data_IF_845850278148
#
_entry.id   IF_845850278148
#
_cell.length_a   1.000
_cell.length_b   1.000
_cell.length_c   1.000
_cell.angle_alpha   90.00
_cell.angle_beta   90.00
_cell.angle_gamma   90.00
#
_symmetry.space_group_name_H-M   'P 1'
#
loop_
_entity.id
_entity.type
_entity.pdbx_description
1 polymer ?
#
# COMPACT_ATOMS: atom_id res chain seq x y z
N UNK A 1 -2.64 -6.45 -11.98
CA UNK A 1 -2.51 -7.17 -13.60
C UNK A 1 -0.82 -7.80 -13.56
N UNK A 2 -0.78 -9.14 -14.15
CA UNK A 2 0.06 -9.18 -14.34
C UNK A 2 -0.08 -10.54 -15.76
N UNK A 3 1.08 -9.95 -16.71
CA UNK A 3 0.96 -10.89 -17.38
C UNK A 3 2.25 -11.78 -16.94
N UNK A 4 2.13 -13.24 -17.44
CA UNK A 4 3.50 -14.24 -17.17
C UNK A 4 3.90 -14.24 -18.96
N UNK A 5 5.20 -14.44 -18.16
CA UNK A 5 6.44 -14.64 -19.40
C UNK A 5 7.36 -15.68 -19.17
N UNK A 6 6.69 -16.92 -19.66
CA UNK A 6 7.88 -18.05 -19.01
C UNK A 6 9.09 -17.81 -20.47
N UNK A 7 10.26 -17.49 -20.11
CA UNK A 7 11.55 -17.19 -20.81
C UNK A 7 11.97 -18.89 -20.88
N UNK A 8 11.97 -19.14 -22.05
CA UNK A 8 12.82 -20.60 -22.48
C UNK A 8 14.20 -20.00 -23.56
N UNK A 9 15.08 -20.65 -23.18
CA UNK A 9 16.32 -20.94 -23.76
C UNK A 9 17.17 -19.69 -23.86
N UNK A 10 18.42 -19.86 -23.55
CA UNK A 10 19.42 -20.30 -23.41
C UNK A 10 20.43 -19.06 -24.63
N UNK A 11 21.19 -18.34 -24.52
CA UNK A 11 22.05 -17.61 -24.76
C UNK A 11 22.83 -16.60 -23.82
N UNK A 12 24.32 -16.63 -23.72
CA UNK A 12 24.96 -16.06 -23.06
C UNK A 12 25.51 -14.97 -24.17
N UNK A 13 25.02 -13.89 -23.28
CA UNK A 13 26.29 -12.37 -23.64
C UNK A 13 27.19 -12.18 -22.94
N UNK A 14 28.37 -11.52 -23.15
CA UNK A 14 29.33 -11.69 -22.77
C UNK A 14 29.66 -10.16 -21.64
N UNK A 15 30.25 -10.25 -20.51
CA UNK A 15 30.70 -9.81 -19.43
C UNK A 15 31.25 -8.54 -19.66
N UNK A 16 30.43 -7.10 -19.42
CA UNK A 16 30.99 -5.77 -19.53
C UNK A 16 30.92 -6.07 -17.61
N UNK A 17 32.08 -4.59 -17.57
CA UNK A 17 32.79 -5.04 -16.34
C UNK A 17 31.56 -3.76 -15.47
N UNK A 18 30.92 -4.47 -14.52
CA UNK A 18 29.81 -3.71 -13.68
C UNK A 18 30.78 -3.41 -12.37
N UNK A 19 30.96 -1.90 -12.21
CA UNK A 19 31.21 -1.37 -10.64
C UNK A 19 30.25 -1.91 -9.85
N UNK A 20 30.34 -2.12 -8.62
CA UNK A 20 29.47 -2.52 -7.71
C UNK A 20 28.40 -1.68 -7.15
N UNK A 21 27.48 -0.91 -7.92
CA UNK A 21 26.25 -0.11 -7.62
C UNK A 21 25.31 -0.77 -6.29
N UNK A 22 25.49 -0.79 -5.26
CA UNK A 22 25.10 -1.42 -4.07
C UNK A 22 23.29 -1.87 -4.64
N UNK A 23 22.78 -2.95 -4.83
CA UNK A 23 21.89 -3.26 -5.40
C UNK A 23 20.52 -2.13 -4.80
N UNK A 24 20.12 -1.26 -5.65
CA UNK A 24 18.84 -1.15 -4.81
C UNK A 24 17.61 -2.31 -4.62
N UNK A 25 17.31 -1.96 -3.23
CA UNK A 25 16.15 -3.28 -2.02
C UNK A 25 14.98 -2.91 -3.17
N UNK A 26 14.03 -3.98 -2.90
CA UNK A 26 13.70 -4.97 -3.85
C UNK A 26 11.91 -4.58 -3.84
N UNK A 27 11.43 -4.67 -2.93
CA UNK A 27 10.52 -3.46 -2.44
C UNK A 27 9.86 -2.22 -4.21
N UNK A 28 11.25 -1.93 -4.19
CA UNK A 28 11.59 -1.21 -5.26
C UNK A 28 11.09 -1.86 -6.44
N UNK A 29 10.90 -3.23 -6.88
CA UNK A 29 11.02 -3.96 -8.57
C UNK A 29 9.63 -4.62 -8.38
N UNK A 30 9.22 -4.70 -7.74
CA UNK A 30 7.61 -5.16 -7.40
C UNK A 30 6.50 -3.43 -7.76
N UNK A 31 7.68 -3.02 -7.14
CA UNK A 31 7.36 -1.14 -7.60
C UNK A 31 8.10 -1.14 -8.97
N UNK A 32 9.16 -1.36 -9.75
CA UNK A 32 9.77 -0.97 -10.69
C UNK A 32 9.11 -1.49 -11.91
N UNK A 33 8.26 -1.90 -12.20
CA UNK A 33 8.25 -2.39 -13.34
C UNK A 33 7.81 -0.99 -13.65
N UNK A 34 7.02 -0.06 -13.54
CA UNK A 34 6.83 1.69 -13.69
C UNK A 34 7.41 2.14 -12.14
N UNK A 35 8.72 3.04 -12.34
CA UNK A 35 9.22 3.40 -11.13
C UNK A 35 8.65 4.91 -10.99
N UNK A 36 7.27 5.16 -11.92
CA UNK A 36 6.81 6.48 -11.74
C UNK A 36 5.81 6.78 -10.72
N UNK A 37 5.26 6.04 -9.39
CA UNK A 37 4.42 5.72 -8.48
C UNK A 37 4.85 5.55 -7.44
N UNK A 38 6.45 5.21 -6.76
CA UNK A 38 6.91 5.35 -5.86
C UNK A 38 6.79 5.95 -4.61
N UNK A 39 7.24 7.44 -5.28
CA UNK A 39 6.64 8.71 -4.48
C UNK A 39 5.80 9.31 -4.71
N UNK A 40 4.73 10.09 -3.86
CA UNK A 40 3.16 10.41 -3.95
C UNK A 40 3.91 11.82 -4.95
N UNK A 41 4.66 12.50 -4.39
CA UNK A 41 5.10 13.80 -5.06
C UNK A 41 5.03 13.81 -6.69
N UNK A 42 5.99 12.23 -6.83
CA UNK A 42 5.98 12.25 -8.48
C UNK A 42 4.87 12.19 -8.98
N UNK A 43 3.85 11.37 -8.45
CA UNK A 43 2.97 11.36 -9.14
C UNK A 43 1.92 12.29 -9.20
N UNK A 44 2.04 13.01 -8.22
CA UNK A 44 1.12 14.39 -7.94
C UNK A 44 1.66 15.69 -9.70
N UNK A 45 2.90 15.25 -9.21
CA UNK A 45 3.65 15.81 -10.49
C UNK A 45 3.27 15.67 -11.49
N UNK A 46 3.22 14.79 -12.20
CA UNK A 46 2.40 13.57 -13.29
C UNK A 46 1.09 14.08 -13.59
N UNK A 47 0.19 14.07 -12.58
CA UNK A 47 -1.16 14.16 -12.82
C UNK A 47 -1.43 16.06 -13.26
N UNK A 48 -0.29 16.72 -12.72
CA UNK A 48 -0.57 18.11 -12.67
C UNK A 48 -0.11 17.89 -14.27
N UNK A 49 0.60 17.47 -15.03
CA UNK A 49 1.24 17.81 -16.09
C UNK A 49 0.46 17.26 -17.26
N UNK A 50 -0.36 16.34 -16.81
CA UNK A 50 -1.60 15.57 -17.68
C UNK A 50 -2.62 16.69 -17.90
N UNK A 51 -3.29 17.39 -16.94
CA UNK A 51 -4.17 18.76 -16.34
C UNK A 51 -5.37 17.82 -17.16
N UNK A 52 -5.94 16.74 -16.70
CA UNK A 52 -6.89 15.77 -17.63
C UNK A 52 -8.16 15.64 -16.13
N UNK A 53 -9.27 16.30 -16.23
CA UNK A 53 -10.27 15.96 -15.13
C UNK A 53 -10.92 14.36 -14.73
N UNK A 54 -10.64 13.25 -16.02
CA UNK A 54 -10.68 12.02 -16.01
C UNK A 54 -9.38 11.32 -15.34
N UNK A 55 -7.97 12.08 -15.45
CA UNK A 55 -7.35 11.70 -15.00
C UNK A 55 -6.45 11.61 -13.42
N UNK A 56 -6.32 10.97 -12.81
CA UNK A 56 -5.98 11.11 -11.18
C UNK A 56 -5.53 9.97 -10.53
N UNK A 57 -4.86 9.95 -9.34
CA UNK A 57 -4.35 8.79 -8.83
C UNK A 57 -4.96 7.78 -7.93
N UNK A 58 -4.71 6.30 -8.43
CA UNK A 58 -5.39 5.25 -7.27
C UNK A 58 -3.96 5.24 -6.00
N UNK A 59 -4.47 5.59 -4.95
CA UNK A 59 -3.38 5.60 -3.97
C UNK A 59 -3.49 4.10 -2.91
N UNK A 60 -2.73 3.57 -3.42
CA UNK A 60 -2.71 2.91 -2.27
C UNK A 60 -1.92 2.88 -0.84
N UNK A 61 -2.64 2.44 0.15
CA UNK A 61 -2.26 3.06 1.36
C UNK A 61 -0.85 1.93 2.36
N UNK A 62 -1.01 1.03 2.03
CA UNK A 62 0.05 0.21 2.34
C UNK A 62 1.68 0.02 1.64
N UNK A 63 1.65 0.36 0.20
CA UNK A 63 2.11 0.79 -0.74
C UNK A 63 3.20 1.99 -0.13
N UNK A 64 2.58 2.93 -0.15
CA UNK A 64 2.93 4.29 0.50
C UNK A 64 3.28 4.12 1.81
N UNK A 65 2.98 3.48 2.39
CA UNK A 65 3.21 3.41 3.66
C UNK A 65 4.80 2.73 4.14
N UNK A 66 4.70 1.57 3.40
CA UNK A 66 5.97 1.07 3.09
C UNK A 66 6.86 1.73 2.01
N UNK A 67 7.01 2.31 1.26
CA UNK A 67 7.84 3.73 0.49
C UNK A 67 7.91 4.53 1.59
N UNK A 68 7.42 4.83 2.33
CA UNK A 68 7.59 6.00 3.58
C UNK A 68 8.15 5.65 4.65
N UNK A 69 8.61 4.08 4.79
CA UNK A 69 9.36 3.86 5.93
C UNK A 69 10.84 3.70 5.10
N UNK A 70 11.09 2.80 3.94
CA UNK A 70 11.83 2.88 2.77
C UNK A 70 12.87 4.23 2.38
N UNK A 71 11.83 5.06 2.24
CA UNK A 71 12.28 6.39 1.23
C UNK A 71 12.56 7.03 2.83
N UNK A 72 12.11 7.01 3.96
CA UNK A 72 11.71 8.25 5.26
C UNK A 72 11.25 9.58 4.82
N UNK A 73 10.48 9.29 4.05
CA UNK A 73 9.59 10.48 3.41
C UNK A 73 8.19 10.62 4.75
N UNK A 74 7.67 11.73 5.01
CA UNK A 74 6.69 11.94 5.47
C UNK A 74 4.90 11.54 5.10
N UNK A 75 5.13 10.49 5.01
CA UNK A 75 3.54 9.71 4.94
C UNK A 75 2.58 10.36 4.48
N UNK A 76 1.99 10.87 5.65
CA UNK A 76 0.98 11.47 5.95
C UNK A 76 0.64 13.17 5.19
N UNK A 77 2.10 13.90 4.98
CA UNK A 77 1.94 14.95 4.49
C UNK A 77 1.68 14.44 2.37
N UNK A 78 2.61 13.57 2.61
CA UNK A 78 2.58 12.94 1.16
C UNK A 78 0.77 12.79 0.76
N UNK A 79 0.09 12.19 1.44
CA UNK A 79 -1.40 11.71 1.06
C UNK A 79 -2.28 13.41 1.31
N UNK A 80 -1.64 14.21 1.81
CA UNK A 80 -2.43 15.68 2.27
C UNK A 80 -2.18 16.04 0.95
N UNK A 81 -1.04 16.18 -0.02
CA UNK A 81 -0.35 16.94 -0.52
C UNK A 81 -1.00 15.99 -1.74
N UNK A 82 -1.39 14.67 -2.31
CA UNK A 82 -1.81 14.08 -3.17
C UNK A 82 -4.13 13.87 -3.52
N UNK A 83 -4.30 14.51 -1.79
CA UNK A 83 -5.85 14.37 -1.92
C UNK A 83 -6.62 14.65 -2.69
N UNK A 84 -6.30 16.28 -3.50
CA UNK A 84 -6.89 16.37 -4.79
C UNK A 84 -7.06 15.86 -5.34
N UNK A 85 -6.13 15.15 -6.32
CA UNK A 85 -5.99 14.31 -7.22
C UNK A 85 -6.19 12.74 -7.01
N UNK A 86 -6.65 12.40 -6.00
CA UNK A 86 -7.02 10.61 -5.29
C UNK A 86 -8.59 10.63 -5.76
N UNK A 87 -8.32 9.39 -6.94
CA UNK A 87 -10.10 9.37 -7.49
C UNK A 87 -10.43 7.80 -6.81
N UNK A 88 -9.61 6.91 -5.86
CA UNK A 88 -9.78 5.95 -5.87
C UNK A 88 -8.85 5.60 -4.44
N UNK A 89 -8.75 4.36 -4.14
CA UNK A 89 -8.14 4.18 -2.69
C UNK A 89 -7.81 2.84 -2.55
N UNK A 90 -6.72 2.18 -2.22
CA UNK A 90 -7.02 0.79 -2.20
C UNK A 90 -6.05 0.55 -0.34
N UNK A 91 -7.08 -0.03 0.17
CA UNK A 91 -7.14 -0.20 1.62
C UNK A 91 -6.41 -1.65 2.12
N UNK A 92 -5.65 -2.05 2.62
CA UNK A 92 -4.78 -3.23 3.26
C UNK A 92 -4.62 -2.82 4.64
N UNK A 93 -3.48 -3.44 5.68
CA UNK A 93 -2.35 -3.16 6.72
C UNK A 93 -1.49 -3.89 6.35
N UNK A 94 -0.14 -3.28 6.89
CA UNK A 94 0.93 -4.03 6.85
C UNK A 94 1.58 -3.07 8.14
N UNK A 95 2.80 -3.71 8.65
CA UNK A 95 3.75 -3.21 9.59
C UNK A 95 4.42 -2.12 8.66
N UNK A 96 4.57 -1.74 7.82
CA UNK A 96 5.58 -1.40 7.16
C UNK A 96 7.26 -1.47 7.72
N UNK A 97 7.52 -2.89 7.08
CA UNK A 97 8.91 -3.57 6.83
C UNK A 97 8.94 -3.70 5.52
N UNK A 98 9.42 -3.40 4.92
CA UNK A 98 10.13 -3.37 3.14
C UNK A 98 11.02 -4.31 3.64
N UNK A 99 10.89 -5.49 2.60
CA UNK A 99 11.35 -6.48 2.33
C UNK A 99 12.71 -6.32 1.38
N UNK A 100 13.99 -6.98 2.01
CA UNK A 100 15.05 -6.23 1.80
C UNK A 100 16.10 -7.25 0.64
N UNK A 101 15.77 -8.38 0.45
CA UNK A 101 16.21 -9.24 -0.68
C UNK A 101 14.86 -9.82 -1.51
N UNK A 102 15.59 -10.60 -2.81
CA UNK A 102 14.12 -11.47 -3.60
C UNK A 102 14.55 -12.21 -3.30
N UNK A 103 15.33 -13.13 -2.40
CA UNK A 103 15.61 -14.30 -2.59
C UNK A 103 14.78 -14.94 -1.44
N UNK A 104 14.33 -13.98 -1.06
CA UNK A 104 13.21 -14.90 0.36
C UNK A 104 11.70 -14.51 -0.36
N UNK A 105 10.90 -15.93 0.19
CA UNK A 105 9.29 -15.75 -0.95
C UNK A 105 8.52 -15.31 0.71
N UNK A 106 8.01 -14.39 -0.04
CA UNK A 106 6.62 -13.85 0.66
C UNK A 106 6.61 -14.32 2.33
N UNK A 107 6.06 -15.65 1.46
CA UNK A 107 5.17 -16.60 2.74
C UNK A 107 6.34 -16.70 3.94
N UNK A 108 7.95 -16.73 3.56
CA UNK A 108 8.06 -16.87 4.90
C UNK A 108 8.28 -15.87 5.63
N UNK A 109 7.85 -14.90 5.30
CA UNK A 109 8.62 -13.28 5.51
C UNK A 109 7.11 -12.45 6.51
N UNK A 110 6.39 -13.54 6.51
CA UNK A 110 5.23 -13.16 7.06
C UNK A 110 4.91 -12.88 8.69
N UNK A 111 5.49 -13.95 8.94
CA UNK A 111 5.97 -14.28 10.57
C UNK A 111 6.64 -12.98 11.24
N UNK A 112 7.83 -12.68 10.62
CA UNK A 112 8.24 -11.13 10.92
C UNK A 112 7.77 -10.20 10.80
N UNK A 113 6.25 -10.07 9.84
CA UNK A 113 5.61 -8.90 9.58
C UNK A 113 6.53 -7.61 8.40
N UNK A 114 6.95 -8.86 7.86
CA UNK A 114 7.89 -7.69 6.60
C UNK A 114 7.39 -8.20 5.21
N UNK A 115 6.96 -7.12 4.25
CA UNK A 115 6.46 -6.97 3.42
C UNK A 115 5.05 -6.33 2.83
N UNK A 116 4.51 -6.38 2.01
CA UNK A 116 2.88 -6.03 1.31
C UNK A 116 1.95 -7.30 1.89
N UNK A 117 1.77 -7.26 3.39
CA UNK A 117 1.36 -8.26 3.74
C UNK A 117 -0.22 -8.26 3.44
N UNK A 118 -0.94 -7.52 3.08
CA UNK A 118 -2.55 -7.39 2.34
C UNK A 118 -3.34 -7.45 4.01
N UNK A 119 -2.82 -7.34 4.97
CA UNK A 119 -3.70 -7.96 6.29
C UNK A 119 -5.15 -7.13 6.62
N UNK A 120 -6.01 -7.68 7.34
CA UNK A 120 -7.09 -7.28 7.74
C UNK A 120 -7.10 -5.57 8.14
N UNK A 121 -7.44 -4.24 7.82
CA UNK A 121 -7.59 -3.54 8.42
C UNK A 121 -7.38 -2.94 9.75
N UNK A 122 -6.32 -2.46 10.64
CA UNK A 122 -6.48 -2.34 12.00
C UNK A 122 -5.72 -3.27 12.37
N UNK A 123 -4.69 -4.52 11.92
CA UNK A 123 -3.75 -5.53 12.53
C UNK A 123 -2.63 -4.76 12.56
N UNK A 124 -2.38 -4.01 11.51
CA UNK A 124 -0.94 -3.32 11.17
C UNK A 124 -0.89 -2.37 11.90
N UNK A 125 0.65 -1.44 11.34
CA UNK A 125 0.74 -0.16 11.81
C UNK A 125 0.08 1.44 10.83
N UNK A 126 -0.18 1.08 9.99
CA UNK A 126 -1.28 2.18 9.09
C UNK A 126 -1.82 3.00 10.16
N UNK A 127 -1.46 4.28 10.33
CA UNK A 127 -2.52 5.51 10.95
C UNK A 127 -3.96 5.54 10.30
N UNK A 128 -4.36 4.65 10.00
CA UNK A 128 -5.82 4.79 9.74
C UNK A 128 -6.56 6.08 9.72
N UNK A 129 -6.86 6.09 11.48
CA UNK A 129 -7.29 7.04 12.34
C UNK A 129 -7.17 8.54 11.64
N UNK A 130 -5.76 8.39 11.10
CA UNK A 130 -5.02 10.13 10.91
C UNK A 130 -5.59 10.00 9.59
N UNK A 131 -5.29 9.37 8.30
CA UNK A 131 -5.43 8.79 7.40
C UNK A 131 -6.85 9.40 7.07
N UNK A 132 -8.30 8.62 7.65
CA UNK A 132 -9.47 8.82 7.71
C UNK A 132 -10.14 9.84 8.03
N UNK A 133 -9.60 11.04 8.86
CA UNK A 133 -9.42 12.65 9.15
C UNK A 133 -8.74 13.51 8.03
N UNK A 134 -8.12 12.96 7.32
CA UNK A 134 -7.71 13.75 6.02
C UNK A 134 -8.54 13.36 5.03
N UNK A 135 -9.73 12.16 4.72
CA UNK A 135 -10.21 11.78 3.69
C UNK A 135 -11.64 12.16 4.31
N UNK A 136 -11.97 12.91 5.07
CA UNK A 136 -13.31 13.66 5.40
C UNK A 136 -14.17 13.78 4.48
N UNK A 137 -13.50 14.51 3.13
CA UNK A 137 -14.25 15.22 2.31
C UNK A 137 -14.27 14.93 0.89
N UNK A 138 -13.30 13.03 1.31
CA UNK A 138 -13.43 12.38 -0.29
C UNK A 138 -14.20 11.23 -0.58
N UNK A 139 -15.10 11.54 -1.60
CA UNK A 139 -16.25 10.98 -2.18
C UNK A 139 -15.74 10.19 -2.91
N UNK A 140 -14.40 9.39 -3.04
CA UNK A 140 -13.78 8.88 -4.53
C UNK A 140 -14.27 6.91 -3.61
N UNK A 141 -13.90 5.79 -4.36
CA UNK A 141 -14.06 4.75 -4.27
C UNK A 141 -13.16 4.06 -2.77
N UNK A 142 -13.19 2.98 -2.06
CA UNK A 142 -12.38 2.50 -0.84
C UNK A 142 -12.45 1.00 -1.68
N UNK A 143 -11.04 0.67 -1.82
CA UNK A 143 -11.33 -0.83 -2.32
C UNK A 143 -10.51 -1.46 -0.95
N UNK A 144 -11.32 -2.59 -0.58
CA UNK A 144 -10.39 -3.33 0.45
C UNK A 144 -9.59 -4.66 -0.31
N UNK A 145 -8.11 -4.40 -0.11
CA UNK A 145 -7.12 -5.52 -1.05
C UNK A 145 -6.58 -6.70 -0.08
N UNK A 146 -7.63 -7.73 0.33
CA UNK A 146 -6.92 -8.32 1.45
C UNK A 146 -6.31 -9.82 0.64
N UNK A 147 -5.34 -10.36 1.15
CA UNK A 147 -4.60 -11.61 0.53
C UNK A 147 -6.01 -12.77 0.82
N UNK A 148 -6.05 -14.25 0.03
CA UNK A 148 -7.22 -14.95 0.59
C UNK A 148 -6.71 -15.73 1.75
N UNK A 149 -5.62 -16.08 2.32
CA UNK A 149 -5.48 -16.27 3.47
C UNK A 149 -6.30 -15.65 4.80
N UNK A 150 -6.92 -14.59 4.61
CA UNK A 150 -7.74 -13.63 5.40
C UNK A 150 -9.02 -13.63 5.04
N UNK A 151 -9.62 -14.73 4.66
CA UNK A 151 -10.50 -14.65 4.12
C UNK A 151 -11.50 -14.66 4.99
N UNK A 152 -11.37 -15.55 6.12
CA UNK A 152 -12.00 -15.30 7.60
C UNK A 152 -12.47 -13.79 7.80
N UNK A 153 -11.87 -13.32 8.11
CA UNK A 153 -11.59 -11.88 8.61
C UNK A 153 -11.96 -10.78 7.24
N UNK A 154 -12.57 -11.13 6.36
CA UNK A 154 -13.24 -9.96 5.32
C UNK A 154 -14.06 -9.04 5.80
N UNK A 155 -15.06 -9.93 6.85
CA UNK A 155 -16.17 -8.97 7.38
C UNK A 155 -15.46 -8.02 8.54
N UNK A 156 -14.32 -8.48 9.41
CA UNK A 156 -13.72 -7.76 10.18
C UNK A 156 -13.20 -6.26 9.35
N UNK A 157 -12.59 -6.52 8.51
CA UNK A 157 -12.43 -5.47 8.00
C UNK A 157 -13.33 -4.70 6.99
N UNK A 158 -14.10 -5.10 6.80
CA UNK A 158 -15.18 -3.83 6.26
C UNK A 158 -16.07 -3.70 7.42
N UNK A 159 -16.14 -4.14 8.81
CA UNK A 159 -16.64 -3.08 9.87
C UNK A 159 -15.78 -2.31 10.18
N UNK A 160 -14.66 -2.96 10.22
CA UNK A 160 -13.37 -1.80 10.91
C UNK A 160 -13.15 -0.54 9.98
N UNK A 161 -13.59 -0.75 8.34
CA UNK A 161 -13.37 0.59 7.66
C UNK A 161 -14.36 1.46 7.38
N UNK A 162 -15.79 1.07 7.89
CA UNK A 162 -16.97 1.70 8.12
C UNK A 162 -16.77 2.60 9.89
N UNK A 163 -16.56 1.70 10.54
CA UNK A 163 -16.33 2.31 11.69
C UNK A 163 -15.05 3.84 11.67
N UNK A 164 -14.32 3.43 10.68
CA UNK A 164 -13.17 4.93 11.11
C UNK A 164 -13.84 5.87 10.22
N UNK A 165 -14.60 5.32 8.70
CA UNK A 165 -15.86 6.63 8.24
C UNK A 165 -16.61 7.38 9.24
N UNK A 166 -17.70 6.27 9.97
CA UNK A 166 -18.28 7.02 11.12
C UNK A 166 -17.35 7.82 12.28
N UNK A 167 -16.67 7.70 12.53
CA UNK A 167 -15.72 8.33 13.36
C UNK A 167 -15.34 9.91 13.24
N UNK A 168 -14.97 9.51 11.62
CA UNK A 168 -14.53 10.97 10.98
C UNK A 168 -16.11 11.68 10.73
N UNK A 169 -16.98 11.25 10.69
CA UNK A 169 -18.36 11.99 10.50
C UNK A 169 -19.00 12.78 12.15
N UNK A 170 -18.74 11.93 12.91
CA UNK A 170 -19.29 11.75 14.35
C UNK A 170 -18.41 13.15 15.83
N UNK A 171 -16.65 12.94 14.90
CA UNK A 171 -15.86 13.34 15.96
C UNK A 171 -15.81 12.53 17.19
N UNK A 172 -16.00 11.50 16.72
CA UNK A 172 -16.50 10.14 17.93
C UNK A 172 -15.34 9.35 18.05
N UNK A 173 -14.67 8.52 19.20
CA UNK A 173 -14.02 8.39 20.00
C UNK A 173 -14.07 6.73 19.25
N UNK A 174 -13.47 6.41 18.78
CA UNK A 174 -12.93 5.02 17.95
C UNK A 174 -13.26 3.94 19.15
N UNK A 175 -14.27 2.89 19.12
CA UNK A 175 -13.88 1.93 19.69
C UNK A 175 -12.67 0.68 19.14
N UNK A 176 -11.93 0.41 20.15
CA UNK A 176 -11.10 -0.19 19.72
C UNK A 176 -11.87 -2.03 19.75
N UNK A 177 -11.78 -2.70 18.63
CA UNK A 177 -12.49 -3.98 18.52
C UNK A 177 -11.12 -5.10 18.14
N UNK A 178 -11.27 -5.92 19.15
CA UNK A 178 -10.47 -6.87 19.04
C UNK A 178 -10.66 -7.90 17.85
N UNK A 179 -9.46 -8.19 16.98
CA UNK A 179 -9.50 -8.84 15.88
C UNK A 179 -10.47 -10.40 16.13
N UNK A 180 -10.25 -10.43 17.55
CA UNK A 180 -10.50 -11.79 18.46
C UNK A 180 -11.59 -11.97 19.03
N UNK A 181 -12.64 -10.88 19.49
CA UNK A 181 -14.04 -11.06 19.99
C UNK A 181 -14.39 -11.99 19.05
N UNK A 182 -15.43 -12.92 19.81
CA UNK A 182 -16.24 -14.08 18.87
C UNK A 182 -17.25 -13.52 17.87
N UNK A 183 -16.81 -13.39 16.41
CA UNK A 183 -17.75 -13.32 15.62
C UNK A 183 -18.93 -14.72 16.09
N UNK A 184 -20.02 -13.50 16.20
CA UNK A 184 -21.40 -14.32 16.16
C UNK A 184 -21.23 -15.24 14.63
N UNK A 185 -21.37 -16.48 14.51
CA UNK A 185 -21.80 -17.06 13.25
C UNK A 185 -23.40 -16.67 12.50
#
# INVERSE_FOLDING_TARGET
WELSKRFSNSRMFPSSVLTPQTPKPIFLREISKYNYGTKIEDLVEQVKKIDRENVGITLDFGHAYLASKYYRFKFLDSIKLALPYIKHVHIHDCFGKPKQSYEEQDINLIQFGIGDLHMPVGWGEIPYDKIFRLLKNYNGVLSLELKPRFKRFYKYSLERVKELIESTSNNHKLKKISPFSKQHD
#
